data_IF_371368829995
#
_entry.id   IF_371368829995
#
_cell.length_a   1.000
_cell.length_b   1.000
_cell.length_c   1.000
_cell.angle_alpha   90.00
_cell.angle_beta   90.00
_cell.angle_gamma   90.00
#
_symmetry.space_group_name_H-M   'P 1'
#
loop_
_entity.id
_entity.type
_entity.pdbx_description
1 polymer ?
#
# COMPACT_ATOMS: atom_id res chain seq x y z
N UNK A 1 -3.77 -9.02 23.65
CA UNK A 1 -4.83 -7.71 23.04
C UNK A 1 -6.34 -8.59 22.55
N UNK A 2 -7.09 -9.03 23.09
CA UNK A 2 -8.39 -9.59 22.86
C UNK A 2 -8.87 -8.87 21.33
N UNK A 3 -9.45 -9.62 20.37
CA UNK A 3 -9.96 -8.79 19.45
C UNK A 3 -11.75 -8.45 19.62
N UNK A 4 -12.00 -7.57 21.09
CA UNK A 4 -12.72 -7.39 20.96
C UNK A 4 -13.93 -6.15 20.38
N UNK A 5 -14.35 -6.03 19.80
CA UNK A 5 -14.98 -5.56 18.50
C UNK A 5 -15.30 -4.38 18.10
N UNK A 6 -14.24 -4.51 16.88
CA UNK A 6 -14.17 -3.71 15.21
C UNK A 6 -14.59 -4.60 14.38
N UNK A 7 -16.05 -4.82 14.17
CA UNK A 7 -16.30 -5.26 13.19
C UNK A 7 -15.97 -5.27 12.49
N UNK A 8 -14.56 -4.87 11.69
CA UNK A 8 -13.60 -4.18 10.38
C UNK A 8 -14.32 -4.76 8.90
N UNK A 9 -15.04 -5.70 8.95
CA UNK A 9 -16.04 -6.11 7.60
C UNK A 9 -16.91 -5.11 7.23
N UNK A 10 -16.97 -4.57 6.23
CA UNK A 10 -17.49 -3.14 5.49
C UNK A 10 -16.67 -1.97 5.70
N UNK A 11 -16.31 -2.03 6.61
CA UNK A 11 -15.40 -0.64 7.07
C UNK A 11 -14.11 -0.41 5.71
N UNK A 12 -13.57 0.72 5.83
CA UNK A 12 -12.03 1.17 5.26
C UNK A 12 -11.35 1.21 6.21
N UNK A 13 -10.14 0.73 5.86
CA UNK A 13 -8.99 0.45 6.87
C UNK A 13 -7.76 0.87 6.23
N UNK A 14 -6.73 1.83 6.94
CA UNK A 14 -5.34 1.64 5.98
C UNK A 14 -4.49 1.07 7.10
N UNK A 15 -4.12 -0.10 6.12
CA UNK A 15 -3.11 -0.88 6.66
C UNK A 15 -1.64 -0.77 6.01
N UNK A 16 -0.49 -0.78 6.88
CA UNK A 16 0.82 -1.28 6.79
C UNK A 16 1.20 -2.02 5.53
N UNK A 17 1.48 -2.37 4.37
CA UNK A 17 1.81 -3.13 3.22
C UNK A 17 2.31 -2.43 2.50
N UNK A 18 3.08 -2.83 1.58
CA UNK A 18 3.39 -2.68 -0.02
C UNK A 18 2.53 -2.99 -0.95
N UNK A 19 1.53 -3.93 -0.64
CA UNK A 19 0.32 -4.86 -2.36
C UNK A 19 -0.94 -4.11 -1.76
N UNK A 20 -1.36 -3.53 -3.15
CA UNK A 20 -2.81 -3.63 -3.15
C UNK A 20 -3.28 -4.43 -4.41
N UNK A 21 -4.31 -4.94 -4.86
CA UNK A 21 -5.46 -5.13 -5.67
C UNK A 21 -5.36 -4.00 -6.78
N UNK A 22 -5.04 -4.01 -8.44
CA UNK A 22 -6.02 -3.22 -9.03
C UNK A 22 -6.83 -3.27 -8.90
N UNK A 23 -8.45 -1.91 -9.18
CA UNK A 23 -9.60 -1.86 -8.66
C UNK A 23 -10.27 -1.06 -9.40
N UNK A 24 -11.23 -0.93 -10.65
CA UNK A 24 -11.58 0.21 -11.82
C UNK A 24 -10.35 1.10 -12.83
N UNK A 25 -8.83 0.13 -12.61
CA UNK A 25 -8.01 0.17 -13.37
C UNK A 25 -7.22 1.32 -12.19
N UNK A 26 -7.17 1.27 -11.56
CA UNK A 26 -6.12 2.04 -10.50
C UNK A 26 -5.65 1.53 -9.01
N UNK A 27 -4.96 1.85 -8.60
CA UNK A 27 -4.34 1.21 -7.55
C UNK A 27 -3.91 2.62 -6.39
N UNK A 28 -4.39 2.47 -5.20
CA UNK A 28 -3.57 3.80 -4.69
C UNK A 28 -2.91 3.57 -3.35
N UNK A 29 -1.70 3.99 -2.83
CA UNK A 29 -0.94 3.59 -2.18
C UNK A 29 -0.81 4.67 -1.34
N UNK A 30 -0.03 4.42 -0.10
CA UNK A 30 0.72 5.29 1.13
C UNK A 30 1.78 5.20 1.05
N UNK A 31 2.71 6.46 1.63
CA UNK A 31 3.58 5.95 2.05
C UNK A 31 4.19 7.42 3.10
N UNK A 32 4.59 7.02 4.12
CA UNK A 32 5.31 7.72 5.41
C UNK A 32 6.92 7.86 5.09
N UNK A 33 7.40 9.38 4.73
CA UNK A 33 8.49 9.65 5.14
C UNK A 33 8.84 10.17 6.74
N UNK A 34 10.05 9.95 7.11
CA UNK A 34 10.27 10.69 8.36
C UNK A 34 10.66 11.73 8.50
N UNK A 35 11.80 12.56 6.90
CA UNK A 35 11.80 13.58 7.34
C UNK A 35 11.30 14.17 5.46
N UNK A 36 11.62 15.50 5.06
CA UNK A 36 11.41 15.39 3.57
C UNK A 36 12.43 14.85 2.95
N UNK A 37 12.62 14.23 1.52
CA UNK A 37 13.14 13.84 0.54
C UNK A 37 13.58 14.49 -0.25
N UNK A 38 14.77 14.47 -0.85
CA UNK A 38 15.36 15.62 -1.97
C UNK A 38 14.60 14.48 -3.17
N UNK A 39 14.83 13.29 -3.01
CA UNK A 39 14.54 12.55 -4.41
C UNK A 39 13.61 11.15 -4.13
N UNK A 40 12.56 11.24 -4.77
CA UNK A 40 11.62 10.09 -4.61
C UNK A 40 11.50 9.12 -5.72
N UNK A 41 12.23 7.75 -5.76
CA UNK A 41 11.67 7.19 -6.89
C UNK A 41 10.57 6.11 -6.90
N UNK A 42 9.77 5.72 -6.93
CA UNK A 42 8.65 4.75 -7.39
C UNK A 42 8.67 4.02 -8.24
N UNK A 43 8.67 2.56 -7.74
CA UNK A 43 8.42 1.34 -8.97
C UNK A 43 7.24 0.74 -8.77
N UNK A 44 6.20 0.12 -9.08
CA UNK A 44 4.89 -0.87 -8.97
C UNK A 44 5.66 -2.19 -10.19
N UNK A 45 5.41 -3.36 -8.76
CA UNK A 45 6.11 -4.98 -9.58
C UNK A 45 4.81 -5.58 -9.29
N UNK A 46 4.37 -6.40 -10.41
CA UNK A 46 3.52 -7.45 -10.34
C UNK A 46 3.86 -8.55 -9.77
N UNK A 47 2.69 -9.23 -9.28
CA UNK A 47 2.84 -10.69 -8.28
C UNK A 47 3.95 -11.49 -8.78
N UNK A 48 4.59 -11.40 -10.29
CA UNK A 48 5.85 -11.97 -11.06
C UNK A 48 7.27 -11.89 -10.38
N UNK A 49 7.36 -10.31 -9.88
CA UNK A 49 8.55 -9.79 -9.50
C UNK A 49 8.55 -8.65 -10.35
N UNK A 50 8.40 -8.37 -11.55
CA UNK A 50 8.33 -7.85 -12.58
C UNK A 50 8.20 -6.28 -12.60
N UNK A 51 8.80 -5.36 -12.91
CA UNK A 51 8.48 -4.06 -12.86
C UNK A 51 7.89 -3.85 -13.54
N UNK A 52 6.38 -3.29 -13.63
CA UNK A 52 5.64 -2.64 -14.77
C UNK A 52 5.43 -1.35 -14.72
N UNK A 53 5.79 -0.54 -13.55
CA UNK A 53 5.55 1.11 -13.74
C UNK A 53 6.73 1.77 -13.18
N UNK A 54 7.59 2.91 -13.34
CA UNK A 54 8.05 3.41 -12.30
C UNK A 54 7.94 5.04 -13.02
N UNK A 55 8.22 5.55 -11.19
CA UNK A 55 8.01 7.35 -11.82
C UNK A 55 8.57 7.81 -10.24
N UNK A 56 8.33 9.12 -10.48
CA UNK A 56 8.91 9.78 -9.25
C UNK A 56 7.30 10.14 -8.09
N UNK A 57 7.76 10.27 -6.86
CA UNK A 57 6.12 10.15 -5.88
C UNK A 57 7.02 11.66 -5.36
N UNK A 58 6.38 12.43 -4.48
CA UNK A 58 5.89 13.67 -3.45
C UNK A 58 7.13 13.09 -2.54
N UNK A 59 7.99 14.48 -2.03
CA UNK A 59 8.91 14.04 -1.08
C UNK A 59 8.54 14.63 0.49
N UNK A 60 7.47 15.14 0.58
CA UNK A 60 7.19 15.99 1.80
C UNK A 60 7.28 15.07 2.91
N UNK A 61 8.03 15.79 3.82
CA UNK A 61 8.27 14.56 5.53
C UNK A 61 6.28 14.48 5.81
N UNK A 62 6.21 13.19 6.63
CA UNK A 62 4.86 12.48 6.97
C UNK A 62 4.03 12.10 5.77
N UNK A 63 2.90 11.73 6.02
CA UNK A 63 2.14 10.83 4.90
C UNK A 63 2.31 11.57 3.71
N UNK A 64 2.28 10.28 2.71
CA UNK A 64 1.71 11.22 0.83
C UNK A 64 1.30 10.28 0.44
N UNK A 65 0.53 10.11 -0.60
CA UNK A 65 -0.14 9.39 -1.78
C UNK A 65 0.20 9.33 -2.75
N UNK A 66 0.16 8.47 -3.05
CA UNK A 66 0.40 7.70 -4.71
C UNK A 66 -0.33 6.81 -5.72
N UNK A 67 -1.32 7.59 -6.59
CA UNK A 67 -2.12 6.43 -7.65
C UNK A 67 -1.50 6.58 -8.65
N UNK A 68 -1.60 4.85 -9.08
CA UNK A 68 -1.20 4.54 -10.41
C UNK A 68 -2.78 4.19 -11.27
N UNK A 69 -2.37 4.44 -12.24
CA UNK A 69 -3.30 4.32 -13.30
C UNK A 69 -3.56 2.93 -13.85
N UNK A 70 -2.87 2.08 -13.35
CA UNK A 70 -2.51 0.70 -13.91
C UNK A 70 -2.30 0.56 -14.87
N UNK A 71 -1.53 1.03 -15.58
CA UNK A 71 -0.94 0.89 -17.08
C UNK A 71 0.29 0.58 -16.46
N UNK A 72 1.22 -0.22 -17.41
CA UNK A 72 2.44 -0.79 -17.49
C UNK A 72 3.16 0.08 -18.36
N UNK A 73 4.61 0.39 -18.35
CA UNK A 73 5.40 0.96 -19.36
C UNK A 73 5.22 1.69 -20.89
N UNK A 74 4.51 0.31 -21.28
CA UNK A 74 4.34 0.44 -22.81
C UNK A 74 2.70 0.96 -22.79
N UNK A 75 2.31 1.09 -21.83
CA UNK A 75 1.01 2.27 -22.12
C UNK A 75 -0.52 1.33 -21.81
N UNK A 76 -0.35 -0.04 -21.72
CA UNK A 76 -1.15 -1.26 -21.36
C UNK A 76 -2.38 -1.31 -20.43
N UNK A 77 -3.24 -0.96 -20.26
CA UNK A 77 -4.23 -1.44 -19.14
C UNK A 77 -3.88 -2.89 -18.55
N UNK A 78 -3.38 -2.52 -17.25
CA UNK A 78 -3.72 -4.14 -16.66
C UNK A 78 -4.79 -4.43 -16.26
N UNK A 79 -5.10 -5.96 -15.82
CA UNK A 79 -6.46 -6.30 -15.46
C UNK A 79 -6.93 -6.25 -14.16
N UNK A 80 -7.98 -5.62 -13.82
CA UNK A 80 -8.46 -5.73 -12.40
C UNK A 80 -8.32 -7.22 -11.74
N UNK A 81 -8.24 -6.81 -10.40
CA UNK A 81 -7.75 -8.27 -9.14
C UNK A 81 -6.49 -8.69 -8.96
N UNK A 82 -5.74 -8.29 -9.58
CA UNK A 82 -4.02 -8.53 -10.14
C UNK A 82 -3.82 -7.83 -8.81
N UNK A 83 -2.38 -8.63 -7.99
CA UNK A 83 -1.60 -7.57 -6.89
C UNK A 83 -0.64 -7.32 -6.80
N UNK A 84 -0.47 -5.61 -6.88
CA UNK A 84 0.66 -5.24 -7.65
C UNK A 84 1.47 -4.63 -6.09
N UNK A 85 3.12 -4.88 -6.21
CA UNK A 85 3.43 -4.15 -4.99
C UNK A 85 4.34 -3.21 -5.26
N UNK A 86 4.20 -2.04 -4.60
CA UNK A 86 4.81 -0.73 -4.68
C UNK A 86 6.56 -0.98 -3.38
N UNK A 87 7.05 0.08 -4.48
CA UNK A 87 9.04 -0.02 -3.90
C UNK A 87 8.89 1.23 -4.12
N UNK A 88 9.07 1.81 -2.87
CA UNK A 88 9.51 3.46 -2.68
C UNK A 88 11.13 3.89 -2.15
N UNK A 89 11.92 4.55 -3.23
CA UNK A 89 12.76 4.61 -2.49
C UNK A 89 12.93 6.34 -2.33
N UNK A 90 13.15 6.32 -1.22
CA UNK A 90 13.19 8.05 -0.67
C UNK A 90 14.50 8.49 -0.07
N UNK A 91 15.01 9.79 -0.50
CA UNK A 91 16.42 10.02 0.16
C UNK A 91 16.46 11.44 0.15
N UNK A 92 17.25 12.05 1.48
CA UNK A 92 17.31 12.81 1.84
C UNK A 92 18.42 13.43 0.77
N UNK A 93 19.40 14.81 1.18
CA UNK A 93 20.09 15.98 0.52
C UNK A 93 21.60 15.34 0.47
N UNK A 94 21.51 14.05 1.29
CA UNK A 94 22.96 13.36 1.82
C UNK A 94 22.55 11.46 1.35
N UNK A 95 22.00 11.85 0.59
CA UNK A 95 21.56 10.05 0.09
C UNK A 95 20.63 9.41 1.19
N UNK A 96 20.83 9.61 2.53
CA UNK A 96 19.96 8.99 3.51
C UNK A 96 18.86 8.68 3.31
N UNK A 97 18.52 6.69 3.64
CA UNK A 97 17.07 6.18 3.32
C UNK A 97 16.14 7.13 3.94
N UNK A 98 15.00 8.18 4.13
CA UNK A 98 13.89 8.64 4.55
C UNK A 98 12.71 8.47 4.45
N UNK A 99 12.34 6.80 3.99
CA UNK A 99 11.06 6.00 4.20
C UNK A 99 11.19 5.27 5.56
N UNK A 100 9.90 5.27 5.97
CA UNK A 100 9.37 4.80 7.68
C UNK A 100 8.94 3.54 6.83
N UNK A 101 7.29 3.48 5.90
CA UNK A 101 6.36 2.66 5.61
C UNK A 101 5.64 2.97 4.86
N UNK A 102 4.98 2.35 3.51
CA UNK A 102 4.42 2.30 2.42
C UNK A 102 3.07 1.83 3.68
N UNK A 103 1.78 2.31 3.17
CA UNK A 103 0.03 1.86 3.24
C UNK A 103 -0.53 1.56 2.42
N UNK A 104 -1.63 1.16 2.91
CA UNK A 104 -2.42 0.64 1.43
C UNK A 104 -3.79 1.04 2.37
N UNK A 105 -4.97 1.41 1.50
CA UNK A 105 -6.30 1.51 2.10
C UNK A 105 -7.05 0.89 1.20
N UNK A 106 -8.03 0.09 2.06
CA UNK A 106 -8.75 -0.31 0.78
C UNK A 106 -10.32 -1.26 2.24
N UNK A 107 -11.73 -1.46 1.54
CA UNK A 107 -12.51 -2.08 2.17
C UNK A 107 -12.23 -3.08 2.80
N UNK A 108 -12.32 -4.04 4.02
CA UNK A 108 -12.16 -5.02 4.76
C UNK A 108 -13.28 -5.82 4.27
N UNK A 109 -12.96 -6.98 3.47
CA UNK A 109 -14.09 -8.05 3.39
C UNK A 109 -14.23 -8.97 3.67
N UNK A 110 -12.70 -9.72 4.35
CA UNK A 110 -12.49 -11.00 5.67
C UNK A 110 -11.67 -10.87 6.68
N UNK A 111 -12.01 -11.61 7.46
CA UNK A 111 -11.06 -11.59 8.71
C UNK A 111 -11.07 -13.25 8.97
N UNK A 112 -9.88 -13.83 9.05
CA UNK A 112 -9.24 -14.66 9.24
C UNK A 112 -8.53 -14.93 10.69
N UNK A 113 -8.74 -15.63 12.04
CA UNK A 113 -8.44 -15.45 12.89
C UNK A 113 -8.29 -17.16 13.77
N UNK A 114 -7.86 -17.95 12.40
CA UNK A 114 -7.10 -18.82 12.35
C UNK A 114 -6.21 -19.27 13.21
N UNK A 115 -5.29 -18.09 13.45
CA UNK A 115 -3.91 -17.75 14.00
C UNK A 115 -3.98 -17.16 15.32
N UNK A 116 -2.49 -17.18 15.96
CA UNK A 116 -2.75 -16.32 17.29
C UNK A 116 -2.75 -14.69 16.67
N UNK A 117 -2.34 -14.29 15.82
CA UNK A 117 -2.53 -12.99 15.15
C UNK A 117 -3.67 -12.82 14.02
N UNK A 118 -4.74 -12.37 14.46
CA UNK A 118 -6.04 -12.32 13.11
C UNK A 118 -5.28 -11.85 11.94
N UNK A 119 -5.62 -12.17 10.55
CA UNK A 119 -5.35 -10.94 9.59
C UNK A 119 -6.61 -10.63 9.20
N UNK A 120 -6.17 -9.22 8.15
CA UNK A 120 -7.80 -8.86 7.58
C UNK A 120 -7.59 -9.03 5.99
N UNK A 121 -8.30 -8.99 5.29
CA UNK A 121 -8.44 -9.03 3.91
C UNK A 121 -9.04 -7.59 3.81
N UNK A 122 -8.04 -7.02 3.03
CA UNK A 122 -8.31 -5.57 3.19
C UNK A 122 -8.08 -5.06 1.19
N UNK A 123 -9.11 -4.88 0.36
CA UNK A 123 -9.11 -4.78 -1.09
C UNK A 123 -8.54 -6.15 -1.60
N UNK A 124 -8.96 -7.13 -1.33
CA UNK A 124 -8.22 -8.28 -1.81
C UNK A 124 -7.08 -8.86 -1.23
N UNK A 125 -6.59 -7.80 -0.25
CA UNK A 125 -4.70 -8.43 0.13
C UNK A 125 -4.96 -9.14 1.24
N UNK A 126 -4.26 -9.35 1.72
CA UNK A 126 -4.26 -10.09 3.17
C UNK A 126 -3.20 -9.85 4.06
N UNK A 127 -3.73 -9.13 5.36
CA UNK A 127 -2.61 -7.79 5.94
C UNK A 127 -3.17 -8.37 7.35
N UNK A 128 -1.81 -8.25 8.04
CA UNK A 128 -1.98 -8.70 9.82
C UNK A 128 -2.65 -7.67 10.55
N UNK A 129 -3.66 -7.93 10.96
CA UNK A 129 -4.28 -6.84 11.87
C UNK A 129 -3.31 -6.25 13.14
N UNK A 130 -2.39 -6.77 13.07
CA UNK A 130 -0.93 -5.73 13.86
C UNK A 130 -0.23 -4.45 13.27
N UNK A 131 -1.12 -4.60 11.71
CA UNK A 131 -0.57 -3.53 10.67
C UNK A 131 -1.63 -2.82 10.43
N UNK A 132 -2.65 -2.77 10.85
CA UNK A 132 -4.15 -1.65 11.02
C UNK A 132 -3.86 -0.94 11.15
N UNK A 133 -3.06 0.39 10.80
CA UNK A 133 -2.84 2.01 11.56
C UNK A 133 -3.77 2.70 11.57
N UNK A 134 -5.14 2.31 11.48
CA UNK A 134 -6.14 3.59 11.14
C UNK A 134 -7.81 2.66 10.14
N UNK A 135 -9.07 2.96 10.87
CA UNK A 135 -10.35 3.05 10.43
C UNK A 135 -10.83 4.04 9.79
N UNK A 136 -11.23 3.98 8.47
CA UNK A 136 -12.09 5.18 8.29
C UNK A 136 -13.54 4.25 7.97
N UNK A 137 -14.54 4.93 8.31
CA UNK A 137 -15.51 4.41 8.15
C UNK A 137 -16.61 4.89 6.66
#
# INVERSE_FOLDING_TARGET
MTLNSVNYIGHTVEAKTDTASLSNGSATFGYSLSSAASNVSISVKDSSGNTVWTGTGTGNSGSNSFTWDGKDSSGNQLSDGGQYTISVNATDSAGNSVLNYTTVTGTVTGIDTSTSTPSLTVGGVSVSAANIIGVTS
#
